data_IF_628606163449
#
_entry.id   IF_628606163449
#
_cell.length_a   1.000
_cell.length_b   1.000
_cell.length_c   1.000
_cell.angle_alpha   90.00
_cell.angle_beta   90.00
_cell.angle_gamma   90.00
#
_symmetry.space_group_name_H-M   'P 1'
#
loop_
_entity.id
_entity.type
_entity.pdbx_description
1 polymer ?
#
# COMPACT_ATOMS: atom_id res chain seq x y z
N UNK A 1 -25.14 10.17 -1.00
CA UNK A 1 -24.68 8.70 -2.10
C UNK A 1 -24.88 7.67 -0.92
N UNK A 2 -25.47 6.67 -1.27
CA UNK A 2 -25.75 5.69 -0.35
C UNK A 2 -24.88 4.68 0.15
N UNK A 3 -24.89 4.72 1.67
CA UNK A 3 -23.72 3.80 2.50
C UNK A 3 -24.17 2.44 2.18
N UNK A 4 -24.86 1.97 1.67
CA UNK A 4 -24.93 1.11 1.49
C UNK A 4 -24.45 0.07 -0.05
N UNK A 5 -23.86 1.16 -0.69
CA UNK A 5 -22.78 0.54 -1.71
C UNK A 5 -21.10 0.30 -1.60
N UNK A 6 -21.32 1.17 -0.07
CA UNK A 6 -20.07 0.67 0.12
C UNK A 6 -19.53 -0.76 1.18
N UNK A 7 -21.01 -1.08 1.59
CA UNK A 7 -21.02 -2.32 2.74
C UNK A 7 -20.13 -3.16 1.97
N UNK A 8 -20.38 -3.79 0.55
CA UNK A 8 -19.57 -4.62 -0.31
C UNK A 8 -18.41 -4.88 -0.12
N UNK A 9 -17.44 -3.49 -0.26
CA UNK A 9 -16.47 -3.09 -0.54
C UNK A 9 -15.30 -3.26 1.11
N UNK A 10 -16.76 -2.85 2.03
CA UNK A 10 -15.91 -3.36 3.69
C UNK A 10 -15.76 -4.65 3.92
N UNK A 11 -16.63 -5.35 3.57
CA UNK A 11 -16.76 -6.66 3.93
C UNK A 11 -15.04 -7.52 3.17
N UNK A 12 -15.07 -7.08 2.00
CA UNK A 12 -13.48 -7.33 1.23
C UNK A 12 -12.19 -7.28 1.93
N UNK A 13 -12.39 -6.25 2.28
CA UNK A 13 -11.17 -5.32 2.86
C UNK A 13 -10.35 -6.20 3.89
N UNK A 14 -10.22 -7.43 4.49
CA UNK A 14 -9.90 -7.91 5.42
C UNK A 14 -8.88 -8.68 4.63
N UNK A 15 -10.05 -9.03 3.26
CA UNK A 15 -9.04 -10.06 1.61
C UNK A 15 -8.19 -9.14 1.17
N UNK A 16 -8.34 -8.01 0.90
CA UNK A 16 -7.27 -7.28 0.29
C UNK A 16 -6.21 -6.42 0.97
N UNK A 17 -6.55 -6.54 2.55
CA UNK A 17 -5.31 -6.56 3.53
C UNK A 17 -4.36 -7.48 3.11
N UNK A 18 -5.29 -9.25 3.53
CA UNK A 18 -4.48 -10.62 3.35
C UNK A 18 -3.26 -10.48 2.23
N UNK A 19 -4.28 -9.95 0.72
CA UNK A 19 -2.94 -9.74 -0.37
C UNK A 19 -2.28 -8.89 -0.36
N UNK A 20 -2.28 -7.51 0.15
CA UNK A 20 -1.40 -6.42 0.22
C UNK A 20 -0.58 -6.83 0.92
N UNK A 21 -0.65 -7.72 2.29
CA UNK A 21 0.47 -8.37 3.23
C UNK A 21 0.94 -9.41 2.43
N UNK A 22 0.72 -10.63 1.73
CA UNK A 22 0.91 -11.94 0.88
C UNK A 22 2.27 -10.79 0.29
N UNK A 23 1.98 -10.23 -0.99
CA UNK A 23 2.84 -9.46 -1.26
C UNK A 23 3.66 -8.24 -1.46
N UNK A 24 3.73 -7.95 0.06
CA UNK A 24 4.67 -6.76 0.65
C UNK A 24 5.51 -7.42 1.14
N UNK A 25 5.30 -9.09 1.66
CA UNK A 25 6.09 -10.32 2.29
C UNK A 25 7.47 -10.60 1.02
N UNK A 26 6.62 -10.86 -0.45
CA UNK A 26 7.33 -11.36 -1.32
C UNK A 26 8.45 -10.66 -1.74
N UNK A 27 9.60 -11.46 -2.50
CA UNK A 27 10.59 -10.69 -2.44
C UNK A 27 10.91 -10.29 -3.76
N UNK A 28 10.34 -10.64 -4.94
CA UNK A 28 10.27 -9.95 -6.23
C UNK A 28 9.19 -8.41 -5.83
N UNK A 29 8.68 -8.33 -4.91
CA UNK A 29 7.83 -6.63 -4.71
C UNK A 29 9.15 -5.77 -4.36
N UNK A 30 9.82 -4.49 -4.65
CA UNK A 30 10.12 -3.47 -4.70
C UNK A 30 10.44 -2.83 -3.29
N UNK A 31 11.25 -3.01 -2.52
CA UNK A 31 11.72 -2.88 -1.25
C UNK A 31 10.93 -0.87 -1.25
N UNK A 32 11.21 -0.07 -2.43
CA UNK A 32 10.54 1.06 -2.79
C UNK A 32 8.90 0.98 -2.32
N UNK A 33 8.42 0.48 -2.89
CA UNK A 33 6.69 0.07 -3.47
C UNK A 33 6.72 0.18 -1.99
N UNK A 34 6.93 -1.24 -0.81
CA UNK A 34 6.78 -1.88 0.51
C UNK A 34 6.47 -0.26 1.41
N UNK A 35 7.60 0.61 0.74
CA UNK A 35 7.94 2.13 1.46
C UNK A 35 6.41 2.85 1.65
N UNK A 36 5.94 2.72 0.03
CA UNK A 36 5.18 3.51 0.05
C UNK A 36 3.50 2.77 1.18
N UNK A 37 3.23 1.80 1.32
CA UNK A 37 2.55 0.93 2.40
C UNK A 37 2.32 1.47 3.38
N UNK A 38 3.94 1.37 4.30
CA UNK A 38 4.58 1.94 5.23
C UNK A 38 4.19 3.30 5.40
N UNK A 39 4.73 3.88 4.53
CA UNK A 39 4.14 5.43 4.66
C UNK A 39 3.22 5.62 4.48
N UNK A 40 2.26 5.21 3.78
CA UNK A 40 0.35 5.95 4.14
C UNK A 40 -0.03 5.41 5.10
N UNK A 41 0.42 3.86 5.74
CA UNK A 41 -0.02 3.49 7.28
C UNK A 41 0.17 4.43 8.26
N UNK A 42 2.02 4.62 7.99
CA UNK A 42 2.40 5.72 8.92
C UNK A 42 1.32 6.81 9.27
N UNK A 43 0.94 7.20 8.20
CA UNK A 43 0.17 8.90 8.20
C UNK A 43 -1.39 8.17 8.78
N UNK A 44 -1.86 7.56 8.05
CA UNK A 44 -2.97 7.28 8.73
C UNK A 44 -2.97 6.86 10.32
N UNK A 45 -2.05 6.08 10.50
CA UNK A 45 -2.16 5.75 12.15
C UNK A 45 -1.67 6.47 13.45
N UNK A 46 -0.84 7.90 12.64
CA UNK A 46 -0.58 8.99 13.62
C UNK A 46 -1.73 9.94 13.68
N UNK A 47 -2.09 10.52 15.05
CA UNK A 47 -3.00 11.22 14.69
C UNK A 47 -2.08 13.13 15.07
N UNK A 48 -1.27 12.62 14.06
CA UNK A 48 -0.61 14.00 14.06
C UNK A 48 -0.49 14.91 12.65
N UNK A 49 -1.00 16.03 12.45
CA UNK A 49 -1.62 16.36 11.50
C UNK A 49 0.48 16.89 10.56
N UNK A 50 1.01 15.87 10.32
CA UNK A 50 2.67 16.07 9.80
C UNK A 50 2.56 17.04 9.03
N UNK A 51 1.16 17.37 7.71
CA UNK A 51 1.24 18.00 6.65
C UNK A 51 0.89 19.18 7.20
N UNK A 52 1.84 20.30 7.06
CA UNK A 52 1.04 21.52 7.17
C UNK A 52 0.49 22.31 5.95
N UNK A 53 -0.31 22.96 6.94
CA UNK A 53 -1.19 24.25 6.25
C UNK A 53 -0.87 24.46 4.43
N UNK A 54 0.36 24.83 4.61
CA UNK A 54 0.89 25.52 3.50
C UNK A 54 1.64 24.70 2.28
N UNK A 55 0.87 23.59 2.11
CA UNK A 55 0.65 22.44 0.57
C UNK A 55 -0.52 22.71 0.27
N UNK A 56 -0.87 23.34 -0.90
CA UNK A 56 -2.04 23.62 -0.97
C UNK A 56 -2.81 22.46 -2.34
N UNK A 57 -2.29 21.74 -2.37
CA UNK A 57 -2.18 20.28 -2.90
C UNK A 57 -2.73 19.13 -1.70
N UNK A 58 -1.97 18.91 -0.72
CA UNK A 58 -2.61 17.89 0.15
C UNK A 58 -4.09 18.27 1.02
N UNK A 59 -4.13 19.35 1.17
CA UNK A 59 -5.32 20.31 1.78
C UNK A 59 -6.91 19.63 1.17
N UNK A 60 -6.79 19.27 0.18
CA UNK A 60 -7.78 19.15 -0.79
C UNK A 60 -7.96 17.29 -1.23
N UNK A 61 -7.12 16.55 -0.57
CA UNK A 61 -7.09 14.96 -0.93
C UNK A 61 -7.19 14.53 0.53
N UNK A 62 -8.47 14.20 0.59
CA UNK A 62 -9.20 13.38 1.53
C UNK A 62 -8.35 12.09 1.77
N UNK A 63 -7.86 12.01 3.53
CA UNK A 63 -6.87 10.88 3.59
C UNK A 63 -7.08 9.75 3.20
N UNK A 64 -8.63 9.20 2.82
CA UNK A 64 -8.81 8.16 2.10
C UNK A 64 -8.36 8.03 0.62
N UNK A 65 -7.95 9.05 -0.24
CA UNK A 65 -7.57 9.24 -1.35
C UNK A 65 -5.59 9.06 -1.14
N UNK A 66 -5.28 9.53 -0.25
CA UNK A 66 -3.72 9.11 -0.05
C UNK A 66 -3.76 7.48 0.26
N UNK A 67 -4.38 6.86 0.72
CA UNK A 67 -4.31 5.16 1.33
C UNK A 67 -4.33 4.87 -0.05
N UNK A 68 -5.59 4.77 -1.41
CA UNK A 68 -5.79 4.75 -1.80
C UNK A 68 -4.43 5.17 -3.39
N UNK A 69 -4.00 5.97 -2.73
CA UNK A 69 -3.29 6.25 -4.08
C UNK A 69 -1.70 5.87 -3.86
N UNK A 70 -1.73 4.79 -2.23
CA UNK A 70 -0.37 4.66 -1.95
C UNK A 70 -0.53 2.65 -2.66
N UNK A 71 -1.67 2.24 -2.39
CA UNK A 71 -2.03 1.08 -2.97
C UNK A 71 -2.00 0.79 -4.02
N UNK A 72 -2.78 1.48 -4.94
CA UNK A 72 -2.60 1.65 -6.40
C UNK A 72 -1.13 1.39 -6.64
N UNK A 73 -0.30 2.77 -6.26
CA UNK A 73 1.35 2.65 -6.96
C UNK A 73 1.87 1.30 -6.26
N UNK A 74 1.66 0.60 -5.41
CA UNK A 74 2.09 -0.60 -4.60
C UNK A 74 1.60 -1.46 -6.01
N UNK A 75 0.51 -1.79 -6.20
CA UNK A 75 0.11 -2.45 -7.13
C UNK A 75 0.57 -2.46 -8.71
N UNK A 76 0.59 -0.75 -8.70
CA UNK A 76 1.44 -0.93 -9.93
C UNK A 76 2.76 -1.60 -10.23
N UNK A 77 3.53 -1.09 -8.58
CA UNK A 77 5.10 -1.89 -9.13
C UNK A 77 4.84 -3.91 -9.00
N UNK A 78 4.01 -4.30 -8.94
CA UNK A 78 3.88 -5.76 -8.80
C UNK A 78 3.88 -6.36 -9.81
N UNK A 79 4.92 -7.21 -10.02
CA UNK A 79 4.69 -8.36 -11.59
C UNK A 79 3.08 -9.06 -11.60
N UNK A 80 2.69 -8.37 -12.41
CA UNK A 80 1.35 -9.08 -12.68
C UNK A 80 1.05 -10.25 -13.01
N UNK A 81 2.09 -11.17 -13.06
CA UNK A 81 2.48 -12.74 -12.74
C UNK A 81 2.50 -13.26 -11.14
N UNK A 82 2.77 -12.43 -10.48
CA UNK A 82 3.06 -12.35 -8.83
C UNK A 82 1.54 -11.75 -8.21
N UNK A 83 1.28 -10.98 -8.42
CA UNK A 83 -0.66 -10.56 -8.26
C UNK A 83 -1.29 -11.69 -8.79
N UNK A 84 -1.45 -12.46 -9.88
CA UNK A 84 -2.46 -13.17 -10.12
C UNK A 84 -2.35 -14.72 -9.38
N UNK A 85 -0.55 -14.66 -8.96
CA UNK A 85 -0.17 -16.14 -8.14
C UNK A 85 -0.83 -15.82 -6.69
N UNK A 86 -1.05 -14.59 -6.56
CA UNK A 86 -1.30 -14.38 -4.48
C UNK A 86 -2.94 -14.39 -5.22
N UNK A 87 -3.67 -13.82 -5.86
CA UNK A 87 -4.91 -13.66 -6.60
C UNK A 87 -5.56 -15.20 -6.31
N UNK A 88 -4.68 -15.98 -6.78
CA UNK A 88 -4.98 -17.77 -6.57
C UNK A 88 -4.79 -18.31 -5.20
N UNK A 89 -3.77 -18.01 -4.92
CA UNK A 89 -3.63 -18.93 -3.61
C UNK A 89 -4.25 -18.24 -2.60
N UNK A 90 -5.01 -17.08 -2.71
CA UNK A 90 -6.06 -16.43 -1.70
C UNK A 90 -7.40 -16.71 -2.08
N UNK A 91 -7.60 -17.52 -2.88
CA UNK A 91 -9.06 -17.73 -3.43
C UNK A 91 -9.89 -16.64 -3.89
N UNK A 92 -9.19 -15.48 -4.45
CA UNK A 92 -9.92 -14.01 -5.23
C UNK A 92 -9.97 -13.85 -5.97
N UNK A 93 -11.21 -13.80 -6.80
CA UNK A 93 -11.65 -13.30 -7.79
C UNK A 93 -10.92 -12.06 -8.55
N UNK A 94 -10.22 -12.69 -10.08
CA UNK A 94 -9.68 -11.25 -10.35
C UNK A 94 -10.57 -10.06 -11.00
N UNK A 95 -11.64 -10.72 -11.56
CA UNK A 95 -12.36 -9.45 -12.02
C UNK A 95 -13.50 -8.74 -10.71
N UNK A 96 -13.61 -9.28 -9.82
CA UNK A 96 -13.64 -8.40 -8.55
C UNK A 96 -12.85 -7.88 -8.15
N UNK A 97 -11.54 -8.20 -8.24
CA UNK A 97 -10.46 -7.13 -7.87
C UNK A 97 -10.19 -5.95 -8.62
N UNK A 98 -9.84 -6.43 -9.89
CA UNK A 98 -10.02 -5.68 -10.99
C UNK A 98 -11.39 -4.20 -10.88
N UNK A 99 -12.83 -4.67 -10.67
CA UNK A 99 -13.34 -4.16 -10.67
C UNK A 99 -13.50 -2.85 -9.08
N UNK A 100 -13.10 -3.18 -8.35
CA UNK A 100 -12.59 -2.96 -7.03
C UNK A 100 -11.69 -2.00 -6.80
N UNK A 101 -10.91 -2.24 -7.79
CA UNK A 101 -9.64 -1.45 -7.92
C UNK A 101 -9.70 -0.22 -8.92
N UNK A 102 -10.35 0.00 -9.82
CA UNK A 102 -11.31 0.57 -10.90
C UNK A 102 -11.85 1.12 -10.14
N UNK A 103 -13.12 1.34 -9.03
CA UNK A 103 -13.91 2.05 -8.18
C UNK A 103 -12.87 2.70 -7.28
N UNK A 104 -11.41 2.20 -6.46
CA UNK A 104 -10.82 2.79 -5.85
C UNK A 104 -10.13 4.28 -6.71
N UNK A 105 -9.60 4.06 -8.01
CA UNK A 105 -8.60 4.46 -9.03
C UNK A 105 -9.84 5.80 -9.27
N UNK A 106 -11.11 5.62 -9.10
CA UNK A 106 -11.78 6.93 -9.31
C UNK A 106 -11.85 8.01 -7.76
N UNK A 107 -11.34 7.75 -6.78
CA UNK A 107 -11.13 8.69 -5.73
C UNK A 107 -10.00 9.36 -5.97
N UNK A 108 -8.87 9.30 -6.41
CA UNK A 108 -7.77 9.95 -7.04
C UNK A 108 -7.93 10.70 -8.37
N UNK A 109 -7.81 11.80 -8.01
CA UNK A 109 -7.88 12.73 -9.34
C UNK A 109 -7.17 12.22 -10.35
N UNK A 110 -7.30 12.84 -11.63
CA UNK A 110 -5.85 12.52 -12.84
C UNK A 110 -5.10 13.29 -12.85
N UNK A 111 -4.98 14.79 -12.06
CA UNK A 111 -4.17 15.51 -11.98
C UNK A 111 -3.19 14.89 -10.87
N UNK A 112 -3.03 14.28 -9.89
CA UNK A 112 -2.51 13.51 -8.62
C UNK A 112 -1.88 12.60 -9.14
N UNK A 113 -2.50 11.80 -10.17
CA UNK A 113 -1.68 10.35 -10.68
C UNK A 113 -0.47 11.18 -11.66
N UNK A 114 -0.54 11.63 -12.18
CA UNK A 114 -0.15 12.45 -13.51
C UNK A 114 1.57 13.54 -12.32
N UNK A 115 1.31 13.31 -11.18
CA UNK A 115 2.22 14.34 -10.56
C UNK A 115 3.12 13.22 -10.19
N UNK A 116 2.88 11.96 -9.51
CA UNK A 116 3.20 10.83 -8.99
C UNK A 116 4.15 10.17 -9.60
N UNK A 117 3.73 9.95 -11.11
CA UNK A 117 4.28 9.33 -12.53
C UNK A 117 5.54 10.40 -12.52
N UNK A 118 5.85 11.33 -12.23
CA UNK A 118 7.11 12.58 -12.62
C UNK A 118 7.77 12.25 -11.24
N UNK A 119 7.83 12.44 -9.91
CA UNK A 119 8.51 11.56 -8.87
C UNK A 119 9.45 10.38 -8.62
N UNK A 120 9.71 9.84 -9.56
CA UNK A 120 10.47 8.71 -9.62
C UNK A 120 11.58 8.13 -8.64
N UNK A 121 12.77 9.77 -9.20
CA UNK A 121 13.95 10.07 -8.01
C UNK A 121 13.83 10.13 -7.04
N UNK A 122 13.01 11.28 -5.98
CA UNK A 122 12.03 11.15 -4.87
C UNK A 122 12.11 9.73 -4.06
N UNK A 123 11.46 9.04 -4.86
CA UNK A 123 11.35 7.56 -4.16
C UNK A 123 12.27 6.43 -4.35
N UNK A 124 13.14 6.32 -5.46
CA UNK A 124 14.58 5.72 -5.42
C UNK A 124 15.42 6.48 -4.58
N UNK A 125 15.36 7.87 -3.95
CA UNK A 125 16.25 8.12 -2.90
C UNK A 125 15.78 8.24 -1.68
N UNK A 126 14.52 7.47 -1.56
CA UNK A 126 14.45 7.00 -0.16
C UNK A 126 14.20 5.70 -0.09
N UNK A 127 14.27 4.74 -1.04
CA UNK A 127 14.81 3.67 -1.79
C UNK A 127 16.05 3.56 -0.95
N UNK A 128 17.09 3.97 -1.52
CA UNK A 128 18.29 3.90 -1.30
C UNK A 128 18.53 4.08 0.10
N UNK A 129 18.16 5.19 0.69
CA UNK A 129 18.10 5.57 1.65
C UNK A 129 17.70 4.22 3.22
N UNK A 130 16.82 3.48 2.85
CA UNK A 130 16.21 2.29 3.29
C UNK A 130 17.06 1.37 3.75
N UNK A 131 17.56 1.23 1.87
CA UNK A 131 18.26 -0.20 1.88
C UNK A 131 19.93 0.31 2.31
N UNK A 132 20.22 1.48 2.64
CA UNK A 132 21.37 1.38 3.39
C UNK A 132 21.61 1.46 5.03
N UNK A 133 20.06 1.51 5.08
CA UNK A 133 19.94 2.03 7.09
C UNK A 133 19.84 0.81 7.68
N UNK A 134 19.59 -0.62 7.21
CA UNK A 134 19.56 -2.08 7.97
C UNK A 134 18.67 -1.67 8.47
N UNK A 135 17.52 -1.44 8.12
CA UNK A 135 16.62 -1.71 9.53
C UNK A 135 15.58 -2.75 9.56
N UNK A 136 16.05 -3.46 8.15
CA UNK A 136 14.90 -5.18 7.43
C UNK A 136 15.18 -6.15 8.36
N UNK A 137 16.97 -6.54 8.99
CA UNK A 137 16.61 -7.79 9.41
C UNK A 137 16.61 -8.10 10.83
N UNK A 138 16.02 -7.28 11.56
CA UNK A 138 15.19 -6.84 12.60
C UNK A 138 14.06 -7.96 13.04
N UNK A 139 13.05 -7.77 12.41
CA UNK A 139 12.16 -8.24 12.63
C UNK A 139 12.32 -9.87 12.57
N UNK A 140 13.60 -10.62 11.96
CA UNK A 140 13.69 -12.17 11.85
C UNK A 140 13.97 -12.52 13.16
N UNK A 141 14.73 -11.94 13.91
CA UNK A 141 14.89 -12.38 15.60
C UNK A 141 13.95 -12.60 16.26
N UNK A 142 12.83 -11.96 16.13
CA UNK A 142 11.41 -12.02 16.90
C UNK A 142 10.64 -13.44 16.79
N UNK A 143 10.63 -14.15 15.85
CA UNK A 143 10.06 -15.70 14.87
C UNK A 143 10.75 -17.02 15.41
N UNK A 144 11.66 -17.03 16.28
CA UNK A 144 12.40 -18.12 16.69
C UNK A 144 13.14 -18.47 18.01
N UNK A 145 12.55 -17.11 18.31
CA UNK A 145 12.62 -17.97 20.30
C UNK A 145 11.68 -18.63 20.27
N UNK A 146 12.14 -20.12 20.15
CA UNK A 146 11.59 -21.38 20.22
C UNK A 146 11.66 -21.34 22.00
N UNK A 147 10.96 -21.76 22.49
CA UNK A 147 10.74 -21.39 24.27
C UNK A 147 12.51 -22.66 24.64
N UNK A 148 13.06 -22.67 25.23
CA UNK A 148 14.13 -23.01 26.37
C UNK A 148 13.22 -23.39 27.80
N UNK A 149 12.95 -25.02 27.34
CA UNK A 149 12.97 -25.76 28.30
C UNK A 149 13.91 -26.07 29.57
N UNK A 150 13.48 -25.80 30.77
CA UNK A 150 14.14 -26.43 31.87
C UNK A 150 13.02 -25.85 33.23
#
# INVERSE_FOLDING_TARGET
>A
MSLLAFVPLASRAPDYARLLWALARDERVPAASKGLLVGAGVYTALPIDIVPDRVPLIGRIDDVAIVVLAVDLFLESVPEALLHEKLEELGLDRANFDRDLAQMRRVVPRPVRRLVHRLPQAAEVAAGLIRRSGVVPAARRWLTREEPSS
#
